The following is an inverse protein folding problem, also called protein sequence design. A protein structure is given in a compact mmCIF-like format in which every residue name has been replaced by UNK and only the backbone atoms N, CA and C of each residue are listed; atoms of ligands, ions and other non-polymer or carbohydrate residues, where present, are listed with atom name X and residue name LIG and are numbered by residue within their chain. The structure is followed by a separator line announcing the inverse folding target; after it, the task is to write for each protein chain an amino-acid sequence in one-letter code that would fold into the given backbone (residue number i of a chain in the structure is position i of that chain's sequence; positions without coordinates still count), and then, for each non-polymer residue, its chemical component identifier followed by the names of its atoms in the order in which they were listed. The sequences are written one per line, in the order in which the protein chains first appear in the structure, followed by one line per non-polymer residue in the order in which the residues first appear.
data_IF_228253255213
#
_entry.id   IF_228253255213
#
_cell.length_a   1.000
_cell.length_b   1.000
_cell.length_c   1.000
_cell.angle_alpha   90.00
_cell.angle_beta   90.00
_cell.angle_gamma   90.00
#
_symmetry.space_group_name_H-M   'P 1'
#
loop_
_entity.id
_entity.type
_entity.pdbx_description
1 polymer ?
#
# COMPACT_ATOMS: atom_id res chain seq x y z
N UNK A 1 -8.69 -19.12 33.97
CA UNK A 1 -7.64 -19.02 34.32
C UNK A 1 -6.59 -18.07 33.34
N UNK A 2 -7.29 -16.98 34.02
CA UNK A 2 -7.35 -15.40 32.84
C UNK A 2 -6.32 -14.45 33.21
N UNK A 3 -5.30 -14.62 34.06
CA UNK A 3 -4.64 -13.77 35.01
C UNK A 3 -3.37 -13.57 35.12
N UNK A 4 -2.48 -13.97 34.27
CA UNK A 4 -1.19 -14.59 34.15
C UNK A 4 -0.33 -14.08 33.15
N UNK A 5 -0.36 -13.71 32.11
CA UNK A 5 0.32 -13.65 30.35
C UNK A 5 0.34 -11.77 30.45
N UNK A 6 0.57 -10.81 31.22
CA UNK A 6 0.51 -9.31 31.36
C UNK A 6 2.04 -8.93 31.78
N UNK A 7 2.80 -9.78 32.10
CA UNK A 7 3.68 -9.27 32.71
C UNK A 7 5.48 -9.83 31.99
N UNK A 8 4.95 -10.13 30.52
CA UNK A 8 6.26 -10.50 29.66
C UNK A 8 6.34 -9.51 28.27
N UNK A 9 5.59 -8.57 28.37
CA UNK A 9 5.05 -7.61 27.15
C UNK A 9 5.93 -6.83 27.09
N UNK A 10 6.49 -5.95 28.25
CA UNK A 10 7.64 -4.92 27.46
C UNK A 10 8.84 -5.04 27.24
N UNK A 11 9.64 -5.33 27.33
CA UNK A 11 11.21 -5.90 26.79
C UNK A 11 11.17 -6.76 25.70
N UNK A 12 10.00 -7.24 24.59
CA UNK A 12 9.97 -7.26 23.46
C UNK A 12 9.39 -6.02 22.19
N UNK A 13 8.70 -5.37 23.44
CA UNK A 13 8.43 -4.03 22.38
C UNK A 13 9.80 -3.31 22.06
N UNK A 14 10.81 -3.15 22.59
CA UNK A 14 11.99 -2.05 22.85
C UNK A 14 12.74 -2.47 21.39
N UNK A 15 12.88 -3.77 21.84
CA UNK A 15 14.14 -4.33 20.55
C UNK A 15 13.52 -4.28 19.26
N UNK A 16 12.13 -4.61 18.77
CA UNK A 16 11.29 -4.69 17.57
C UNK A 16 11.07 -3.28 17.15
N UNK A 17 11.02 -2.53 18.21
CA UNK A 17 10.66 -0.98 17.52
C UNK A 17 12.39 -0.40 17.33
N UNK A 18 13.20 -0.80 17.83
CA UNK A 18 14.59 -0.15 17.63
C UNK A 18 15.19 -0.59 16.55
N UNK A 19 15.06 -2.24 15.60
CA UNK A 19 14.90 -2.87 14.81
C UNK A 19 13.84 -2.29 13.54
N UNK A 20 12.81 -2.02 13.64
CA UNK A 20 11.93 -1.55 13.06
C UNK A 20 12.16 -0.24 12.18
N UNK A 21 12.89 0.78 13.23
CA UNK A 21 13.07 2.61 13.61
C UNK A 21 14.47 2.52 12.65
N UNK A 22 15.51 1.43 13.13
CA UNK A 22 16.83 1.25 12.10
C UNK A 22 16.54 1.36 10.47
N UNK A 23 15.38 -0.02 10.57
CA UNK A 23 15.14 -0.20 9.37
C UNK A 23 14.54 0.45 8.33
N UNK A 24 13.58 1.27 8.90
CA UNK A 24 12.39 2.30 8.47
C UNK A 24 10.87 1.17 8.20
N UNK A 25 10.63 0.52 8.62
CA UNK A 25 9.93 -0.77 8.29
C UNK A 25 8.90 -0.86 7.65
N UNK A 26 7.92 -1.10 7.37
CA UNK A 26 6.84 -1.42 6.87
C UNK A 26 6.03 -2.71 7.04
N UNK A 27 5.80 -3.18 8.58
CA UNK A 27 5.60 -4.37 8.97
C UNK A 27 4.46 -4.56 10.09
N UNK A 28 3.13 -5.62 9.48
CA UNK A 28 2.73 -6.15 10.22
C UNK A 28 3.38 -7.64 10.95
N UNK A 29 3.98 -7.87 11.53
CA UNK A 29 4.38 -9.57 12.06
C UNK A 29 3.25 -9.81 12.78
N UNK A 30 3.07 -11.52 12.23
CA UNK A 30 2.41 -12.33 13.17
C UNK A 30 3.35 -13.56 13.82
N UNK A 31 3.37 -13.86 15.10
CA UNK A 31 3.98 -14.84 15.47
C UNK A 31 3.31 -15.68 15.90
N UNK A 32 3.28 -16.73 14.78
CA UNK A 32 1.83 -17.80 15.77
C UNK A 32 2.63 -19.26 16.23
N UNK A 33 3.12 -19.08 17.61
CA UNK A 33 3.28 -19.80 18.76
C UNK A 33 2.42 -21.16 18.35
N UNK A 34 3.24 -22.64 17.76
CA UNK A 34 2.38 -23.53 17.79
C UNK A 34 2.36 -25.06 18.34
N UNK A 35 1.80 -25.34 19.67
CA UNK A 35 1.89 -27.08 19.80
C UNK A 35 0.90 -27.40 19.63
N UNK A 36 0.80 -28.85 19.14
CA UNK A 36 0.18 -29.73 18.30
C UNK A 36 -1.44 -29.90 18.43
N UNK A 37 -2.45 -29.45 18.01
CA UNK A 37 -3.70 -29.35 17.66
C UNK A 37 -4.60 -28.07 18.12
N UNK A 38 -4.23 -27.17 16.95
CA UNK A 38 -5.64 -26.43 17.64
C UNK A 38 -4.71 -24.83 17.55
N UNK A 39 -4.47 -23.93 16.69
CA UNK A 39 -3.76 -22.99 16.78
C UNK A 39 -4.68 -21.69 17.32
N UNK A 40 -3.70 -20.70 17.88
CA UNK A 40 -3.54 -19.24 18.60
C UNK A 40 -3.14 -18.30 17.96
N UNK A 41 -3.77 -17.37 17.72
CA UNK A 41 -3.29 -16.22 16.66
C UNK A 41 -3.06 -14.86 17.93
N UNK A 42 -1.73 -14.12 17.70
CA UNK A 42 -1.36 -13.55 18.84
C UNK A 42 -0.48 -12.18 17.83
N UNK A 43 -1.83 -11.33 18.01
CA UNK A 43 -0.64 -9.72 17.61
C UNK A 43 -0.78 -9.40 16.54
N UNK A 44 -1.18 -8.19 15.84
CA UNK A 44 -1.53 -7.58 14.76
C UNK A 44 -0.61 -6.43 14.72
N UNK A 45 0.41 -5.73 14.72
CA UNK A 45 1.35 -4.45 15.42
C UNK A 45 1.57 -3.96 14.09
N UNK A 46 0.92 -3.01 13.79
CA UNK A 46 1.23 -1.81 12.70
C UNK A 46 2.28 -1.00 12.98
N UNK A 47 3.26 -0.91 12.31
CA UNK A 47 4.62 0.72 12.32
C UNK A 47 3.88 1.02 11.44
N UNK A 48 3.54 2.11 11.65
CA UNK A 48 3.29 3.62 10.33
C UNK A 48 4.87 3.94 10.72
N UNK A 49 5.66 4.22 10.23
CA UNK A 49 7.16 5.31 9.67
C UNK A 49 6.48 7.02 9.86
N UNK A 50 7.06 7.29 10.58
CA UNK A 50 6.88 8.90 11.02
C UNK A 50 6.22 9.58 9.99
N UNK A 51 5.16 10.25 10.79
CA UNK A 51 4.91 12.13 10.76
C UNK A 51 4.13 12.44 11.85
N UNK A 52 3.61 11.84 12.74
CA UNK A 52 2.66 12.19 13.87
C UNK A 52 2.85 11.65 15.63
N UNK A 53 3.63 12.06 15.91
CA UNK A 53 3.84 12.62 17.35
C UNK A 53 5.08 12.98 18.05
N UNK A 54 4.82 14.13 18.34
CA UNK A 54 5.65 14.92 19.32
C UNK A 54 6.04 14.89 20.56
N UNK A 55 7.20 15.16 21.29
CA UNK A 55 7.83 14.42 22.43
C UNK A 55 8.14 13.12 22.65
N UNK A 56 9.92 12.75 22.61
CA UNK A 56 9.90 11.28 23.09
C UNK A 56 10.56 11.72 24.78
N UNK A 57 10.30 11.01 25.77
CA UNK A 57 11.24 10.89 27.02
C UNK A 57 12.84 10.54 27.08
N UNK A 58 13.40 11.26 27.43
CA UNK A 58 15.48 10.55 27.91
C UNK A 58 15.44 9.40 27.89
N UNK A 59 16.67 9.07 27.37
CA UNK A 59 17.56 7.99 27.37
C UNK A 59 18.35 7.45 28.76
N UNK A 60 17.91 6.61 29.75
CA UNK A 60 18.95 5.84 30.83
C UNK A 60 18.67 4.80 30.78
N UNK A 61 19.21 3.91 30.87
CA UNK A 61 19.50 2.33 31.10
C UNK A 61 18.85 1.36 29.80
N UNK A 62 19.56 1.03 28.89
CA UNK A 62 19.11 0.24 28.21
C UNK A 62 20.34 -1.32 28.38
N UNK A 63 20.14 -1.88 29.16
CA UNK A 63 20.72 -3.54 29.20
C UNK A 63 20.57 -4.60 28.40
N UNK A 64 21.22 -4.72 27.32
CA UNK A 64 20.69 -5.53 25.94
C UNK A 64 20.51 -7.09 26.59
N UNK A 65 19.43 -7.15 25.86
CA UNK A 65 18.96 -8.72 26.06
C UNK A 65 18.81 -9.70 24.82
N UNK A 66 19.32 -10.50 24.42
CA UNK A 66 19.65 -11.39 23.23
C UNK A 66 18.43 -11.86 22.98
N UNK A 67 17.75 -11.96 21.71
CA UNK A 67 16.51 -11.80 21.38
C UNK A 67 16.94 -13.69 20.89
N UNK A 68 16.31 -14.56 21.40
CA UNK A 68 16.16 -15.88 20.67
C UNK A 68 15.57 -16.11 20.03
N UNK A 69 15.75 -16.03 18.51
CA UNK A 69 15.58 -16.08 17.08
C UNK A 69 14.83 -17.90 16.94
N UNK A 70 15.52 -18.32 18.12
CA UNK A 70 15.59 -19.80 17.63
C UNK A 70 13.94 -20.80 17.07
N UNK A 71 13.05 -19.90 17.38
CA UNK A 71 11.42 -20.50 17.04
C UNK A 71 11.09 -20.15 15.48
N UNK A 72 11.62 -19.13 14.87
CA UNK A 72 11.76 -18.72 13.76
C UNK A 72 9.80 -18.18 13.19
N UNK A 73 10.23 -17.12 12.50
CA UNK A 73 8.49 -16.50 12.27
C UNK A 73 7.55 -16.97 11.22
N UNK A 74 6.29 -16.71 11.56
CA UNK A 74 5.33 -17.46 11.18
C UNK A 74 5.06 -16.60 9.44
N UNK A 75 4.96 -14.96 9.85
CA UNK A 75 4.51 -14.49 8.75
C UNK A 75 4.89 -13.01 8.97
N UNK A 76 5.12 -12.75 7.90
CA UNK A 76 5.81 -11.05 7.29
C UNK A 76 4.17 -10.24 6.90
N UNK A 77 3.33 -9.02 6.60
CA UNK A 77 2.54 -9.02 6.19
C UNK A 77 3.33 -7.15 5.65
N UNK A 78 3.91 -7.10 4.65
CA UNK A 78 3.91 -5.96 4.05
C UNK A 78 2.78 -5.04 3.31
N UNK A 79 2.55 -4.45 4.41
CA UNK A 79 1.04 -3.30 4.57
C UNK A 79 1.26 -1.79 4.03
N UNK A 80 2.20 -1.41 5.05
CA UNK A 80 1.98 0.25 5.74
C UNK A 80 2.65 0.66 3.69
N UNK A 81 2.38 1.87 2.95
CA UNK A 81 2.07 2.71 2.41
C UNK A 81 1.64 3.88 2.31
N UNK A 82 2.17 4.96 1.04
CA UNK A 82 1.47 6.06 1.10
C UNK A 82 1.28 6.03 -0.21
N UNK A 83 0.15 7.29 -0.58
CA UNK A 83 -0.24 7.57 -1.44
C UNK A 83 -0.70 8.61 -1.86
N UNK A 84 -0.43 9.16 -2.68
CA UNK A 84 -0.40 11.11 -3.57
C UNK A 84 -0.66 10.80 -4.61
N UNK A 85 -1.74 11.81 -5.02
CA UNK A 85 -2.49 11.98 -6.10
C UNK A 85 -1.99 13.12 -7.34
N UNK A 86 -1.10 13.47 -8.77
CA UNK A 86 -1.08 14.31 -9.13
C UNK A 86 -0.63 13.96 -10.44
N UNK A 87 -0.51 14.95 -11.47
CA UNK A 87 -0.28 15.03 -12.37
C UNK A 87 1.52 14.84 -12.73
N UNK A 88 2.02 13.88 -13.48
CA UNK A 88 2.92 13.86 -13.74
C UNK A 88 4.36 15.12 -13.17
N UNK A 89 3.86 16.21 -13.85
CA UNK A 89 4.65 17.58 -13.84
C UNK A 89 4.17 18.29 -12.65
N UNK A 90 3.38 17.84 -12.05
CA UNK A 90 2.64 18.74 -10.62
C UNK A 90 3.69 17.87 -9.40
N UNK A 91 4.32 16.95 -9.56
CA UNK A 91 5.50 15.73 -8.75
C UNK A 91 6.16 16.42 -9.12
N UNK A 92 7.10 16.71 -7.88
CA UNK A 92 8.60 16.46 -7.80
C UNK A 92 9.24 15.08 -8.49
N UNK A 93 10.69 14.75 -8.38
CA UNK A 93 11.19 13.43 -8.51
C UNK A 93 11.63 13.46 -6.91
N UNK A 94 11.24 13.93 -5.71
CA UNK A 94 11.57 13.49 -4.45
C UNK A 94 9.92 13.15 -4.15
N UNK A 95 9.23 13.56 -4.85
CA UNK A 95 7.94 13.15 -4.30
C UNK A 95 7.87 11.30 -4.96
N UNK A 96 8.36 11.17 -6.02
CA UNK A 96 8.42 9.99 -6.94
C UNK A 96 9.12 8.88 -5.80
N UNK A 97 10.77 9.54 -5.63
CA UNK A 97 11.28 8.87 -4.66
C UNK A 97 10.93 8.66 -3.03
N UNK A 98 10.44 9.23 -2.59
CA UNK A 98 9.80 8.81 -1.08
C UNK A 98 8.51 7.76 -1.66
N UNK A 99 7.42 7.91 -2.50
CA UNK A 99 6.57 6.61 -2.88
C UNK A 99 7.31 5.64 -2.95
N UNK A 100 8.44 5.32 -3.86
CA UNK A 100 8.82 4.55 -4.10
C UNK A 100 9.58 3.69 -2.83
N UNK A 101 10.02 4.65 -2.06
CA UNK A 101 10.80 4.58 -0.40
C UNK A 101 9.84 3.73 0.14
N UNK A 102 9.06 4.06 0.55
CA UNK A 102 8.10 3.62 1.16
C UNK A 102 7.74 2.27 0.68
N UNK A 103 6.74 2.28 -0.50
CA UNK A 103 5.79 1.42 -0.90
C UNK A 103 6.60 0.28 -1.34
N UNK A 104 7.75 0.87 -1.79
CA UNK A 104 8.94 -0.68 -2.76
C UNK A 104 10.01 -1.04 -1.63
N UNK A 105 10.49 0.18 -1.68
CA UNK A 105 11.93 -0.31 -0.97
C UNK A 105 11.78 -0.46 0.54
N UNK A 106 10.66 0.09 0.88
CA UNK A 106 10.43 -0.54 2.53
C UNK A 106 10.09 -2.24 2.43
N UNK A 107 9.04 -2.28 1.62
CA UNK A 107 8.59 -3.61 1.83
C UNK A 107 10.15 -4.96 0.99
N UNK A 108 10.99 -3.95 0.48
CA UNK A 108 12.40 -4.71 -0.09
C UNK A 108 13.46 -5.57 1.22
N UNK A 109 13.59 -4.08 2.06
CA UNK A 109 14.04 -4.33 3.49
C UNK A 109 13.44 -4.81 4.33
N UNK A 110 12.12 -4.73 4.45
CA UNK A 110 11.32 -5.81 5.52
C UNK A 110 11.47 -7.33 5.20
N UNK A 111 11.26 -7.73 3.89
CA UNK A 111 11.32 -9.25 3.60
C UNK A 111 12.81 -9.80 3.66
N UNK A 112 13.61 -8.85 3.26
CA UNK A 112 15.15 -9.52 3.12
C UNK A 112 15.41 -9.82 4.37
N UNK A 113 15.82 -8.73 5.55
CA UNK A 113 15.92 -8.91 6.94
C UNK A 113 14.71 -9.96 7.57
N UNK A 114 13.72 -10.36 7.41
CA UNK A 114 12.76 -11.45 7.97
C UNK A 114 12.77 -12.72 7.13
N UNK A 115 13.17 -12.46 5.90
CA UNK A 115 13.17 -13.92 5.13
C UNK A 115 14.04 -15.24 5.59
N UNK A 116 15.10 -14.51 6.49
CA UNK A 116 15.52 -16.40 6.99
C UNK A 116 14.68 -17.37 7.75
N UNK A 117 14.00 -15.80 8.75
CA UNK A 117 12.98 -16.52 10.20
C UNK A 117 11.65 -17.27 9.16
N UNK A 118 11.38 -16.58 7.88
CA UNK A 118 10.12 -16.90 7.50
C UNK A 118 10.55 -18.24 7.12
N UNK A 119 12.10 -18.17 6.67
CA UNK A 119 12.09 -19.56 5.96
C UNK A 119 12.07 -20.65 7.06
N UNK A 120 12.64 -20.67 7.98
CA UNK A 120 12.99 -21.62 8.85
C UNK A 120 11.54 -22.16 9.52
N UNK A 121 10.13 -21.64 9.47
CA UNK A 121 9.23 -21.93 9.72
C UNK A 121 8.37 -22.42 8.34
N UNK A 122 8.78 -22.44 7.13
CA UNK A 122 8.07 -22.33 5.93
C UNK A 122 6.61 -21.56 5.78
N UNK A 123 6.68 -20.05 6.55
CA UNK A 123 5.85 -19.10 7.15
C UNK A 123 5.32 -18.49 5.62
N UNK A 124 4.97 -17.06 5.33
CA UNK A 124 3.81 -16.23 4.75
C UNK A 124 4.53 -14.72 4.52
N UNK A 125 4.64 -14.86 3.19
CA UNK A 125 5.21 -13.09 2.95
C UNK A 125 3.86 -13.07 2.11
N UNK A 126 3.01 -11.63 3.14
CA UNK A 126 2.02 -11.17 2.33
C UNK A 126 2.53 -9.70 2.01
N UNK A 127 2.25 -8.89 0.54
CA UNK A 127 2.22 -7.84 0.03
C UNK A 127 0.75 -7.16 0.40
N UNK A 128 1.06 -5.89 0.11
CA UNK A 128 -0.78 -5.65 0.21
C UNK A 128 -0.02 -4.24 -1.33
N UNK A 129 -0.69 -5.08 -2.57
CA UNK A 129 -0.63 -3.97 -3.54
C UNK A 129 -1.76 -3.00 -3.74
N UNK A 130 -2.11 -3.09 -4.98
CA UNK A 130 -3.06 -2.17 -5.48
C UNK A 130 -3.67 -2.91 -6.92
N UNK A 131 -5.20 -2.12 -7.76
CA UNK A 131 -5.27 -2.53 -9.08
C UNK A 131 -4.06 -1.97 -9.58
N UNK A 132 -3.40 -0.91 -9.23
CA UNK A 132 -2.23 0.27 -9.65
C UNK A 132 -1.16 -0.27 -10.07
N UNK A 133 -0.97 -1.45 -9.69
CA UNK A 133 -0.06 -2.40 -10.31
C UNK A 133 0.14 -2.95 -11.64
N UNK A 134 -1.14 -3.00 -12.40
CA UNK A 134 -1.25 -3.58 -13.85
C UNK A 134 -2.23 -2.83 -14.19
N UNK A 135 -3.01 -1.64 -13.83
CA UNK A 135 -4.43 -1.00 -14.29
C UNK A 135 -3.46 0.89 -13.87
N UNK A 136 -4.19 1.77 -15.06
CA UNK A 136 -3.28 3.03 -14.75
C UNK A 136 -4.27 3.87 -15.17
N UNK A 137 -4.19 5.00 -14.65
CA UNK A 137 -5.58 6.18 -14.50
C UNK A 137 -4.44 7.87 -14.70
N UNK A 138 -4.95 8.85 -14.88
CA UNK A 138 -4.42 9.86 -14.35
C UNK A 138 -4.01 9.96 -13.26
N UNK A 139 -3.02 11.07 -13.06
CA UNK A 139 -3.07 11.34 -11.46
C UNK A 139 -1.82 10.19 -10.68
N UNK A 140 -2.49 9.03 -10.68
CA UNK A 140 -1.77 8.19 -10.30
C UNK A 140 -0.18 7.42 -10.57
N UNK A 141 0.97 8.36 -10.70
CA UNK A 141 1.96 7.85 -11.53
C UNK A 141 3.52 7.35 -10.56
N UNK A 142 3.61 8.10 -9.72
CA UNK A 142 4.79 7.95 -8.71
C UNK A 142 3.42 6.67 -7.66
N UNK A 143 2.49 6.39 -7.38
CA UNK A 143 1.85 5.59 -6.85
C UNK A 143 2.05 3.93 -7.65
N UNK A 144 1.43 4.48 -9.01
CA UNK A 144 1.52 2.79 -9.87
C UNK A 144 3.20 2.28 -9.99
N UNK A 145 3.88 3.56 -10.18
CA UNK A 145 5.35 2.92 -9.97
C UNK A 145 5.57 2.23 -9.24
N UNK A 146 5.71 2.48 -7.75
CA UNK A 146 6.04 1.71 -6.65
C UNK A 146 5.25 0.41 -6.35
N UNK A 147 3.71 0.58 -6.46
CA UNK A 147 2.85 -1.07 -6.70
C UNK A 147 3.34 -1.73 -7.90
N UNK A 148 3.63 -1.35 -8.97
CA UNK A 148 4.31 -2.20 -10.11
C UNK A 148 5.50 -2.49 -9.69
N UNK A 149 6.47 -2.34 -9.57
CA UNK A 149 8.10 -2.34 -8.93
C UNK A 149 7.73 -3.65 -7.53
N UNK A 150 6.48 -3.28 -6.59
CA UNK A 150 6.24 -3.80 -5.45
C UNK A 150 5.67 -5.23 -5.84
N UNK A 151 4.73 -5.75 -6.99
CA UNK A 151 4.59 -6.88 -7.60
C UNK A 151 5.49 -7.24 -8.07
N UNK A 152 6.15 -6.92 -9.14
CA UNK A 152 7.54 -7.19 -10.00
C UNK A 152 8.67 -8.12 -8.60
N UNK A 153 8.95 -7.62 -7.37
CA UNK A 153 9.61 -8.04 -6.64
C UNK A 153 9.19 -9.08 -6.07
N UNK A 154 7.89 -9.10 -5.54
CA UNK A 154 7.04 -10.11 -5.32
C UNK A 154 6.81 -11.68 -5.48
N UNK A 155 6.56 -11.23 -6.87
CA UNK A 155 6.74 -12.48 -7.91
C UNK A 155 7.93 -13.27 -8.17
N UNK A 156 8.95 -12.37 -8.04
CA UNK A 156 10.36 -12.88 -8.04
C UNK A 156 10.43 -13.66 -6.74
N UNK A 157 10.40 -12.63 -5.63
CA UNK A 157 10.44 -13.65 -4.81
C UNK A 157 9.57 -14.89 -4.67
N UNK A 158 8.04 -14.64 -4.78
CA UNK A 158 7.20 -16.05 -4.79
C UNK A 158 7.72 -17.28 -5.53
N UNK A 159 8.41 -17.41 -6.60
CA UNK A 159 9.45 -18.22 -7.24
C UNK A 159 10.69 -18.82 -6.73
N UNK A 160 11.61 -17.81 -6.39
CA UNK A 160 12.43 -18.01 -5.40
C UNK A 160 12.66 -19.14 -3.96
N UNK A 161 11.36 -18.11 -3.27
CA UNK A 161 10.73 -18.99 -1.95
C UNK A 161 9.73 -20.47 -2.30
N UNK A 162 9.21 -20.90 -3.41
CA UNK A 162 8.93 -22.00 -3.74
C UNK A 162 9.43 -23.43 -2.87
N UNK A 163 11.07 -23.56 -3.53
CA UNK A 163 11.70 -24.39 -3.26
C UNK A 163 11.99 -24.97 -1.61
N UNK A 164 11.59 -23.81 -0.85
CA UNK A 164 11.78 -23.54 0.63
C UNK A 164 10.36 -24.01 1.27
N UNK A 165 9.41 -23.81 0.70
CA UNK A 165 7.90 -24.54 0.78
C UNK A 165 7.68 -23.00 1.63
N UNK A 166 8.13 -21.80 1.64
CA UNK A 166 7.72 -20.32 2.28
C UNK A 166 6.15 -19.87 0.75
N UNK A 167 5.32 -19.39 1.47
CA UNK A 167 4.20 -19.12 0.73
C UNK A 167 3.81 -17.74 0.12
N UNK A 168 4.18 -17.06 -0.79
CA UNK A 168 4.23 -15.63 -1.06
C UNK A 168 2.64 -15.32 -1.60
N UNK A 169 1.80 -14.40 -1.12
CA UNK A 169 0.57 -13.99 -1.43
C UNK A 169 0.49 -12.52 -2.47
N UNK A 170 -0.39 -11.88 -2.53
CA UNK A 170 0.02 -10.30 -3.32
C UNK A 170 -1.81 -10.11 -2.78
N UNK A 171 -1.62 -8.77 -1.93
CA UNK A 171 -3.57 -8.63 -1.73
C UNK A 171 -3.29 -7.37 -3.33
N UNK A 172 -4.73 -7.35 -3.90
CA UNK A 172 -4.82 -6.14 -5.01
C UNK A 172 -6.05 -5.45 -4.75
N UNK A 173 -5.93 -4.49 -3.82
CA UNK A 173 -7.66 -3.56 -3.69
C UNK A 173 -7.48 -2.86 -4.44
N UNK A 174 -8.53 -2.41 -4.72
CA UNK A 174 -9.16 -1.72 -6.08
C UNK A 174 -9.43 -0.46 -5.11
N UNK A 175 -10.66 0.26 -5.20
CA UNK A 175 -10.85 1.92 -4.32
C UNK A 175 -11.14 1.39 -2.97
N UNK A 176 -10.23 1.59 -1.86
CA UNK A 176 -10.77 1.36 -0.64
C UNK A 176 -10.51 2.67 -0.14
N UNK A 177 -9.83 4.24 -1.04
CA UNK A 177 -9.68 5.28 -0.02
C UNK A 177 -10.07 5.99 0.91
N UNK A 178 -11.81 5.49 1.17
CA UNK A 178 -12.58 5.99 1.98
C UNK A 178 -12.70 5.20 3.64
N UNK A 179 -12.13 4.02 3.43
CA UNK A 179 -11.70 2.92 4.26
C UNK A 179 -10.53 3.10 5.03
N UNK A 180 -9.91 3.76 3.93
CA UNK A 180 -8.37 4.07 4.46
C UNK A 180 -7.68 5.25 5.12
N UNK A 181 -6.66 5.44 5.92
CA UNK A 181 -5.99 6.71 5.65
C UNK A 181 -4.83 6.90 4.54
N UNK A 182 -4.75 6.07 3.88
CA UNK A 182 -3.56 5.83 2.83
C UNK A 182 -3.43 6.92 1.95
N UNK A 183 -4.31 7.94 1.70
CA UNK A 183 -4.13 8.65 0.67
C UNK A 183 -3.95 10.34 1.69
N UNK A 184 -3.39 10.99 1.05
CA UNK A 184 -2.54 12.29 1.34
C UNK A 184 -3.88 13.23 1.27
N UNK A 185 -4.78 13.54 2.45
CA UNK A 185 -5.44 14.74 1.86
C UNK A 185 -4.81 16.18 1.54
N UNK A 186 -5.48 17.20 0.14
CA UNK A 186 -4.96 17.92 -0.26
C UNK A 186 -6.05 18.63 -1.17
N UNK A 187 -6.07 19.87 -0.94
CA UNK A 187 -7.11 20.97 -1.47
C UNK A 187 -6.10 21.36 -3.16
N UNK A 188 -7.15 21.65 -4.01
CA UNK A 188 -6.82 22.61 -5.34
C UNK A 188 -5.94 23.49 -4.73
N UNK A 189 -6.17 24.48 -3.81
CA UNK A 189 -4.71 25.26 -3.31
C UNK A 189 -3.90 25.24 -3.21
N UNK A 190 -3.51 23.96 -2.22
CA UNK A 190 -2.14 23.04 -1.85
C UNK A 190 -1.68 22.93 -3.24
N UNK A 191 -2.39 22.21 -4.36
CA UNK A 191 -1.64 22.04 -5.06
C UNK A 191 -1.20 22.75 -6.17
N UNK A 192 -1.93 23.83 -6.44
CA UNK A 192 -1.59 25.20 -7.15
C UNK A 192 -0.51 25.96 -6.62
N UNK A 193 -0.36 26.07 -4.84
CA UNK A 193 0.91 26.93 -4.52
C UNK A 193 2.01 26.43 -4.89
N UNK A 194 1.82 24.84 -4.70
CA UNK A 194 3.17 24.10 -5.16
C UNK A 194 4.18 24.26 -6.21
N UNK A 195 3.04 25.05 -7.59
CA UNK A 195 3.44 25.13 -8.95
C UNK A 195 4.26 26.30 -9.18
N UNK A 196 5.23 26.21 -9.72
CA UNK A 196 5.55 27.29 -10.23
C UNK A 196 4.73 28.16 -11.28
N UNK A 197 5.13 29.68 -11.85
CA UNK A 197 4.12 30.46 -12.57
C UNK A 197 3.94 29.64 -13.74
N UNK A 198 5.03 28.79 -14.05
CA UNK A 198 4.68 28.47 -15.97
C UNK A 198 3.38 27.37 -15.91
N UNK A 199 3.67 25.79 -14.73
CA UNK A 199 2.74 24.96 -14.28
C UNK A 199 1.28 25.80 -14.26
N UNK A 200 1.08 26.82 -13.44
CA UNK A 200 0.32 27.78 -13.50
C UNK A 200 -0.25 28.52 -14.43
N UNK A 201 0.18 29.28 -15.45
CA UNK A 201 -0.41 29.19 -16.71
C UNK A 201 -0.45 28.08 -17.76
N UNK A 202 -0.32 26.97 -17.59
CA UNK A 202 -0.44 26.20 -18.51
C UNK A 202 -1.91 25.44 -18.14
N UNK A 203 -1.82 24.68 -16.74
CA UNK A 203 -2.92 24.02 -16.61
C UNK A 203 -4.10 25.12 -15.77
N UNK A 204 -3.67 26.09 -15.58
CA UNK A 204 -4.70 27.00 -15.19
C UNK A 204 -5.03 26.62 -13.83
N UNK A 205 -6.25 27.52 -12.64
CA UNK A 205 -6.70 27.20 -11.76
C UNK A 205 -7.94 26.23 -11.52
N UNK A 206 -8.47 26.61 -13.03
CA UNK A 206 -10.20 26.10 -13.40
C UNK A 206 -9.76 24.33 -13.20
N UNK A 207 -8.66 24.27 -13.98
CA UNK A 207 -8.56 22.85 -14.42
C UNK A 207 -8.09 21.77 -12.93
N UNK A 208 -6.77 22.25 -11.94
CA UNK A 208 -6.68 21.82 -10.84
C UNK A 208 -7.76 21.54 -9.80
N UNK A 209 -8.66 22.62 -9.89
CA UNK A 209 -10.11 22.62 -9.27
C UNK A 209 -10.93 20.98 -9.69
N UNK A 210 -10.91 21.21 -11.02
CA UNK A 210 -11.75 20.26 -11.59
C UNK A 210 -11.04 18.58 -11.57
N UNK A 211 -9.82 18.64 -11.74
CA UNK A 211 -8.57 17.34 -11.23
C UNK A 211 -9.21 16.98 -9.70
N UNK A 212 -8.74 17.66 -8.91
CA UNK A 212 -9.26 17.61 -7.82
C UNK A 212 -10.56 17.57 -7.05
N UNK A 213 -11.61 17.60 -7.62
CA UNK A 213 -13.13 17.22 -7.48
C UNK A 213 -13.29 15.84 -8.34
N UNK A 214 -13.20 15.77 -9.56
CA UNK A 214 -13.00 14.39 -9.95
C UNK A 214 -11.95 13.30 -9.27
N UNK A 215 -10.78 14.04 -8.64
CA UNK A 215 -9.99 12.54 -7.46
C UNK A 215 -10.81 12.38 -6.36
N UNK A 216 -11.82 13.47 -6.08
CA UNK A 216 -12.28 13.41 -4.73
C UNK A 216 -14.07 12.43 -4.65
N UNK A 217 -14.20 12.99 -6.08
CA UNK A 217 -15.43 11.89 -5.91
C UNK A 217 -15.28 10.81 -6.68
N UNK A 218 -14.08 10.03 -7.35
CA UNK A 218 -13.58 8.94 -7.27
C UNK A 218 -12.71 8.13 -5.85
N UNK A 219 -12.81 8.83 -5.35
CA UNK A 219 -11.92 8.43 -3.64
C UNK A 219 -13.41 8.03 -3.00
N UNK A 220 -14.57 8.92 -3.10
CA UNK A 220 -16.01 8.91 -2.27
C UNK A 220 -16.73 7.94 -3.45
N UNK A 221 -16.78 7.63 -4.11
CA UNK A 221 -17.41 6.12 -4.58
C UNK A 221 -16.92 4.39 -4.10
N UNK A 222 -15.79 4.60 -3.43
CA UNK A 222 -15.11 3.32 -3.04
C UNK A 222 -15.44 2.96 -2.00
N UNK A 223 -15.11 1.53 -1.43
CA UNK A 223 -15.35 0.81 -0.88
C UNK A 223 -15.17 1.54 1.26
N UNK A 224 -16.83 1.15 1.78
CA UNK A 224 -16.11 2.26 3.03
C UNK A 224 -15.09 0.80 4.14
N UNK A 225 -15.67 0.15 3.51
CA UNK A 225 -15.11 -0.96 4.77
C UNK A 225 -13.54 -1.90 4.28
N UNK A 226 -13.01 -1.78 5.29
CA UNK A 226 -11.85 -2.44 4.85
C UNK A 226 -11.33 -3.64 5.04
N UNK A 227 -12.55 -4.12 5.46
CA UNK A 227 -12.92 -6.00 6.28
C UNK A 227 -12.58 -6.59 5.23
N UNK A 228 -12.90 -6.99 3.76
CA UNK A 228 -12.58 -7.82 2.51
C UNK A 228 -10.73 -7.63 2.58
N UNK A 229 -10.80 -6.50 2.94
CA UNK A 229 -8.77 -6.31 2.63
C UNK A 229 -8.52 -7.35 3.85
N UNK A 230 -8.71 -7.24 5.15
CA UNK A 230 -8.22 -7.99 6.25
C UNK A 230 -8.62 -9.19 6.18
N UNK A 231 -9.72 -9.67 5.52
CA UNK A 231 -10.29 -10.90 5.35
C UNK A 231 -8.91 -11.68 4.71
N UNK A 232 -8.83 -10.84 3.23
CA UNK A 232 -7.91 -11.34 2.54
C UNK A 232 -6.70 -12.05 2.81
N UNK A 233 -5.57 -10.78 3.82
CA UNK A 233 -4.84 -10.60 4.56
C UNK A 233 -4.78 -11.94 5.76
N UNK A 234 -5.90 -12.49 6.40
CA UNK A 234 -6.32 -13.40 6.91
C UNK A 234 -5.89 -14.92 6.44
N UNK A 235 -7.01 -14.74 4.95
CA UNK A 235 -6.73 -16.00 4.47
C UNK A 235 -5.25 -16.34 4.11
N UNK A 236 -4.56 -15.00 3.13
CA UNK A 236 -3.32 -15.12 2.87
C UNK A 236 -2.38 -15.93 3.96
N UNK A 237 -2.35 -15.76 5.21
CA UNK A 237 -1.57 -15.88 6.43
C UNK A 237 -2.17 -17.11 7.04
N UNK A 238 -3.28 -17.75 7.12
CA UNK A 238 -3.62 -18.72 8.14
C UNK A 238 -4.13 -19.98 6.84
N UNK A 239 -4.53 -19.98 5.61
CA UNK A 239 -5.19 -20.74 4.78
C UNK A 239 -3.50 -21.98 4.59
N UNK A 240 -4.19 -23.42 3.99
CA UNK A 240 -3.32 -24.48 4.01
C UNK A 240 -2.62 -24.03 2.58
N UNK A 241 -3.50 -23.34 1.21
CA UNK A 241 -3.62 -22.97 0.22
C UNK A 241 -3.67 -21.66 -0.03
N UNK A 242 -3.20 -20.85 0.02
CA UNK A 242 -3.28 -19.50 -0.24
C UNK A 242 -3.10 -19.14 -1.72
N UNK A 243 -4.24 -18.20 -1.72
CA UNK A 243 -4.30 -17.61 -3.23
C UNK A 243 -2.84 -17.31 -3.77
N UNK A 244 -2.02 -16.99 -4.70
CA UNK A 244 -1.06 -15.75 -5.18
C UNK A 244 -1.38 -14.31 -5.52
N UNK A 245 -2.42 -14.53 -6.09
CA UNK A 245 -2.99 -13.07 -6.44
C UNK A 245 -4.66 -12.81 -5.22
N UNK A 246 -4.92 -11.68 -4.55
CA UNK A 246 -6.01 -11.59 -4.02
C UNK A 246 -6.80 -10.32 -5.12
N UNK A 247 -7.82 -10.25 -5.88
CA UNK A 247 -8.06 -9.14 -6.37
C UNK A 247 -9.46 -8.78 -5.52
N UNK A 248 -9.30 -7.76 -5.14
CA UNK A 248 -10.55 -6.87 -4.03
C UNK A 248 -11.18 -5.93 -5.22
N UNK A 249 -12.11 -6.05 -5.50
CA UNK A 249 -13.11 -5.35 -6.72
C UNK A 249 -14.62 -5.79 -6.24
N UNK A 250 -15.36 -4.68 -7.03
CA UNK A 250 -16.41 -4.94 -7.69
C UNK A 250 -16.80 -6.23 -8.49
N UNK A 251 -17.69 -6.90 -8.37
CA UNK A 251 -17.95 -7.75 -8.91
C UNK A 251 -17.96 -8.02 -11.15
N UNK A 252 -18.31 -6.72 -11.10
CA UNK A 252 -18.44 -5.59 -12.53
C UNK A 252 -16.84 -5.40 -12.90
N UNK A 253 -15.81 -4.70 -11.90
CA UNK A 253 -14.75 -4.57 -12.31
C UNK A 253 -13.76 -5.94 -11.90
N UNK A 254 -14.25 -6.79 -11.45
CA UNK A 254 -13.87 -8.00 -11.85
C UNK A 254 -13.37 -8.28 -12.81
N UNK A 255 -13.91 -8.49 -13.75
CA UNK A 255 -14.21 -8.82 -14.73
C UNK A 255 -13.16 -8.05 -15.52
N UNK A 256 -13.62 -6.87 -15.50
CA UNK A 256 -12.88 -5.52 -16.20
C UNK A 256 -11.20 -5.69 -15.99
N UNK A 257 -10.69 -5.66 -14.75
CA UNK A 257 -9.25 -5.54 -14.48
C UNK A 257 -8.90 -6.93 -14.72
N UNK A 258 -9.96 -8.37 -14.91
CA UNK A 258 -8.91 -9.48 -15.72
C UNK A 258 -8.75 -9.31 -16.80
N UNK A 259 -9.67 -8.71 -17.85
CA UNK A 259 -9.26 -8.62 -19.08
C UNK A 259 -8.61 -7.38 -19.40
N UNK A 260 -8.31 -6.51 -18.51
CA UNK A 260 -7.18 -5.67 -19.10
C UNK A 260 -6.35 -5.25 -19.53
N UNK A 261 -5.43 -6.32 -18.90
CA UNK A 261 -3.73 -6.42 -18.84
C UNK A 261 -3.61 -7.12 -20.22
N UNK A 262 -4.80 -7.69 -20.99
CA UNK A 262 -4.84 -8.21 -22.37
C UNK A 262 -5.37 -7.36 -23.61
N UNK A 263 -5.48 -6.35 -23.43
CA UNK A 263 -5.78 -5.71 -24.14
C UNK A 263 -5.25 -4.41 -25.38
N UNK A 264 -4.92 -4.77 -26.22
CA UNK A 264 -3.78 -3.51 -26.95
C UNK A 264 -3.88 -2.28 -26.39
N UNK A 265 -2.93 -1.49 -26.58
CA UNK A 265 -2.80 -0.64 -25.32
C UNK A 265 -3.50 0.44 -25.63
N UNK A 266 -3.65 0.74 -27.39
CA UNK A 266 -4.77 1.84 -27.27
C UNK A 266 -5.87 1.74 -27.03
N UNK A 267 -6.76 0.16 -27.06
CA UNK A 267 -7.88 0.40 -26.39
C UNK A 267 -7.80 0.71 -25.08
N UNK A 268 -6.99 0.00 -24.48
CA UNK A 268 -6.76 0.78 -22.55
C UNK A 268 -6.50 2.00 -22.60
N UNK A 269 -5.99 2.88 -23.25
CA UNK A 269 -5.79 4.28 -23.34
C UNK A 269 -7.03 4.49 -23.82
N UNK A 270 -7.40 4.55 -24.60
CA UNK A 270 -8.95 5.53 -25.24
C UNK A 270 -9.59 5.29 -24.04
N UNK A 271 -9.95 4.21 -23.26
CA UNK A 271 -11.01 4.32 -22.05
C UNK A 271 -10.33 5.72 -21.10
N UNK A 272 -9.16 5.52 -20.65
CA UNK A 272 -8.37 6.65 -19.69
C UNK A 272 -9.13 8.36 -20.88
N UNK A 273 -9.04 8.70 -21.72
CA UNK A 273 -9.36 9.59 -22.45
C UNK A 273 -10.82 10.20 -22.39
N UNK A 274 -11.83 9.29 -22.93
CA UNK A 274 -12.92 9.55 -22.47
C UNK A 274 -13.53 9.60 -21.08
N UNK A 275 -12.92 9.23 -19.84
CA UNK A 275 -13.23 9.25 -18.66
C UNK A 275 -12.82 10.58 -17.67
N UNK A 276 -11.69 10.98 -18.19
CA UNK A 276 -10.52 12.36 -17.91
C UNK A 276 -11.10 13.77 -18.24
N UNK A 277 -11.36 14.42 -17.32
CA UNK A 277 -10.81 16.17 -17.68
C UNK A 277 -9.61 16.33 -18.07
N UNK A 278 -9.64 17.01 -19.11
CA UNK A 278 -8.64 17.35 -20.30
C UNK A 278 -8.79 18.96 -20.05
N UNK A 279 -7.63 19.63 -20.22
CA UNK A 279 -7.31 20.99 -20.14
C UNK A 279 -7.89 21.09 -21.85
N UNK A 280 -7.84 20.57 -22.60
CA UNK A 280 -8.86 20.92 -23.99
C UNK A 280 -10.17 20.60 -24.08
N UNK A 281 -10.77 19.64 -22.97
CA UNK A 281 -11.85 19.71 -23.08
C UNK A 281 -12.78 20.53 -21.81
N UNK A 282 -12.11 21.23 -20.58
CA UNK A 282 -12.92 22.38 -20.55
C UNK A 282 -13.53 23.32 -20.98
N UNK A 283 -12.44 23.43 -22.36
CA UNK A 283 -13.19 24.35 -23.21
C UNK A 283 -14.43 24.15 -23.85
N UNK A 284 -14.44 22.55 -24.41
CA UNK A 284 -15.97 21.89 -25.04
C UNK A 284 -16.74 21.93 -23.66
N UNK A 285 -16.85 21.84 -22.44
CA UNK A 285 -17.71 21.41 -21.84
C UNK A 285 -18.30 22.89 -21.26
N UNK A 286 -17.39 24.25 -20.78
CA UNK A 286 -17.82 25.34 -20.82
C UNK A 286 -18.13 25.94 -21.91
N UNK A 287 -17.89 25.73 -23.57
CA UNK A 287 -19.08 26.21 -24.48
C UNK A 287 -19.91 25.60 -24.78
N UNK A 288 -20.52 24.13 -24.18
CA UNK A 288 -21.35 23.36 -23.98
C UNK A 288 -22.53 24.16 -23.32
N UNK A 289 -22.49 24.42 -22.15
CA UNK A 289 -22.84 24.57 -20.94
C UNK A 289 -23.23 26.30 -21.20
N UNK A 290 -22.34 27.42 -21.71
CA UNK A 290 -22.91 28.53 -22.35
C UNK A 290 -23.59 28.69 -23.66
N UNK A 291 -23.76 27.58 -24.46
CA UNK A 291 -24.85 27.04 -25.59
C UNK A 291 -26.34 27.21 -24.94
N UNK A 292 -26.38 26.70 -23.47
CA UNK A 292 -27.57 26.46 -22.93
C UNK A 292 -27.86 27.56 -21.94
N UNK A 293 -27.24 28.79 -22.02
CA UNK A 293 -27.86 29.83 -21.17
C UNK A 293 -28.17 30.85 -21.83
#
# INVERSE_FOLDING_TARGET
MKRQLVNLLPDLEQGITELLDSLRCNLVLLHLHDRPAGGHFVGLWQCLSHSSLDKGPDPENVESVEFNWLSGLWAVVNNAGISDWAEIEWSTIEDFRNMVDVNLFGCIRTSIAFLPLVRATKGRIVFVSSIFSFFYCLNMGAYSVSKRGLEAFADCLRVEMASFGVKVSIIQPGNFGQATNILKRKTSSDIWNKLDDEKKRIFGREYIELANDYFTSTCRAGFKDAEPVVAAMLHAVTSAHPKHRYLLVSVMEMFFFRIFPFLPTILADLRSHWSNPSPAQLDIWVSWCSAWS
#
